data_IF_244663693488
#
_entry.id   IF_244663693488
#
_cell.length_a   1.000
_cell.length_b   1.000
_cell.length_c   1.000
_cell.angle_alpha   90.00
_cell.angle_beta   90.00
_cell.angle_gamma   90.00
#
_symmetry.space_group_name_H-M   'P 1'
#
loop_
_entity.id
_entity.type
_entity.pdbx_description
1 polymer ?
#
# COMPACT_ATOMS: atom_id res chain seq x y z
N UNK A 1 2.70 -21.63 -5.81
CA UNK A 1 2.92 -20.37 -4.57
C UNK A 1 1.44 -20.03 -5.50
N UNK A 2 0.60 -19.49 -4.21
CA UNK A 2 -0.84 -18.67 -4.82
C UNK A 2 -0.19 -17.30 -5.48
N UNK A 3 -1.02 -17.10 -6.17
CA UNK A 3 -0.71 -15.76 -7.30
C UNK A 3 -0.40 -14.77 -6.04
N UNK A 4 -1.19 -14.54 -5.58
CA UNK A 4 -0.84 -13.05 -4.30
C UNK A 4 0.19 -13.07 -3.64
N UNK A 5 1.19 -14.26 -3.32
CA UNK A 5 2.22 -14.20 -2.74
C UNK A 5 3.53 -13.94 -3.90
N UNK A 6 3.19 -14.26 -4.99
CA UNK A 6 4.49 -14.05 -6.18
C UNK A 6 3.89 -12.62 -6.00
N UNK A 7 3.07 -11.63 -6.51
CA UNK A 7 2.95 -10.34 -6.52
C UNK A 7 3.62 -9.57 -5.64
N UNK A 8 3.09 -10.04 -4.19
CA UNK A 8 4.09 -9.28 -3.21
C UNK A 8 5.11 -9.62 -3.33
N UNK A 9 5.62 -10.89 -3.19
CA UNK A 9 7.29 -10.78 -3.44
C UNK A 9 8.01 -10.16 -4.49
N UNK A 10 7.55 -10.12 -5.55
CA UNK A 10 7.80 -9.12 -6.58
C UNK A 10 7.64 -7.65 -6.32
N UNK A 11 6.69 -7.07 -5.74
CA UNK A 11 6.50 -5.70 -5.54
C UNK A 11 7.49 -5.28 -4.65
N UNK A 12 7.50 -6.19 -3.36
CA UNK A 12 8.36 -5.88 -2.28
C UNK A 12 10.19 -6.40 -2.14
N UNK A 13 9.86 -6.88 -3.97
CA UNK A 13 11.80 -7.11 -3.89
C UNK A 13 11.98 -5.23 -5.16
N UNK A 14 11.17 -5.16 -5.56
CA UNK A 14 11.60 -4.18 -6.45
C UNK A 14 11.57 -3.31 -5.35
N UNK A 15 10.87 -2.64 -4.93
CA UNK A 15 10.84 -1.67 -3.51
C UNK A 15 11.82 -1.36 -2.77
N UNK A 16 11.69 -3.18 -2.53
CA UNK A 16 13.28 -2.96 -1.21
C UNK A 16 14.39 -2.80 -1.62
N UNK A 17 14.65 -3.34 -2.97
CA UNK A 17 15.77 -2.77 -3.54
C UNK A 17 16.14 -1.43 -3.88
N UNK A 18 15.14 -0.89 -4.66
CA UNK A 18 15.01 0.59 -4.68
C UNK A 18 15.37 1.47 -3.50
N UNK A 19 14.21 1.13 -2.49
CA UNK A 19 14.82 1.77 -1.01
C UNK A 19 16.40 1.35 -0.58
N UNK A 20 16.76 0.45 -0.60
CA UNK A 20 17.88 -0.20 -0.20
C UNK A 20 19.30 0.72 -0.51
N UNK A 21 19.01 1.13 -1.96
CA UNK A 21 19.69 1.53 -2.88
C UNK A 21 20.08 2.88 -2.92
N UNK A 22 18.57 3.75 -2.88
CA UNK A 22 18.82 5.23 -2.51
C UNK A 22 19.13 5.24 -1.00
N UNK A 23 18.38 4.90 0.04
CA UNK A 23 19.29 4.89 1.49
C UNK A 23 20.89 4.89 1.43
N UNK A 24 21.45 4.04 0.46
CA UNK A 24 23.03 3.94 0.83
C UNK A 24 24.03 5.40 -0.07
N UNK A 25 22.87 5.22 -1.08
CA UNK A 25 23.50 6.68 -1.58
C UNK A 25 23.46 7.47 -0.63
N UNK A 26 22.88 7.74 0.09
CA UNK A 26 22.16 9.10 1.08
C UNK A 26 23.30 9.54 2.03
N UNK A 27 23.00 7.79 2.46
CA UNK A 27 24.08 7.53 3.94
C UNK A 27 25.67 7.97 3.70
N UNK A 28 26.04 7.23 2.30
CA UNK A 28 27.63 7.64 2.09
C UNK A 28 28.09 9.18 1.69
N UNK A 29 27.02 9.64 0.91
CA UNK A 29 27.17 11.03 1.10
C UNK A 29 27.02 12.33 1.97
N UNK A 30 26.47 11.72 3.30
CA UNK A 30 26.77 12.43 4.26
C UNK A 30 28.03 13.08 4.86
N UNK A 31 29.18 12.03 5.03
CA UNK A 31 30.42 11.90 5.38
C UNK A 31 31.16 13.34 4.73
N UNK A 32 31.19 12.64 3.09
CA UNK A 32 31.98 13.87 2.15
C UNK A 32 31.17 15.39 2.43
N UNK A 33 29.92 15.73 2.32
CA UNK A 33 29.32 16.58 2.62
C UNK A 33 29.75 17.42 3.48
N UNK A 34 29.59 17.06 4.84
CA UNK A 34 30.37 17.85 5.79
C UNK A 34 31.56 18.24 5.89
N UNK A 35 32.57 17.00 5.37
CA UNK A 35 33.97 17.34 4.99
C UNK A 35 34.01 18.86 4.26
N UNK A 36 33.20 18.36 3.21
CA UNK A 36 33.50 19.56 2.19
C UNK A 36 32.91 20.92 2.34
N UNK A 37 32.17 20.56 3.42
CA UNK A 37 31.78 22.06 4.21
C UNK A 37 32.82 22.41 5.49
N UNK A 38 33.46 21.54 5.78
CA UNK A 38 34.40 21.98 7.00
C UNK A 38 35.57 22.70 6.44
N UNK A 39 35.82 21.95 5.23
CA UNK A 39 37.55 22.31 4.77
C UNK A 39 36.65 23.69 3.97
N UNK A 40 35.87 24.26 3.60
CA UNK A 40 35.90 25.57 3.24
C UNK A 40 35.33 26.48 4.02
N UNK A 41 34.86 25.90 5.31
CA UNK A 41 35.26 26.65 6.80
C UNK A 41 36.63 27.75 7.21
N UNK A 42 37.20 26.32 7.22
CA UNK A 42 39.07 26.28 7.48
C UNK A 42 39.66 26.89 6.24
N UNK A 43 39.41 27.18 4.98
CA UNK A 43 39.68 27.80 3.90
C UNK A 43 39.51 29.70 4.15
N UNK A 44 38.34 29.57 4.37
CA UNK A 44 38.13 31.17 5.22
C UNK A 44 39.09 31.35 6.40
N UNK A 45 38.64 30.65 6.99
CA UNK A 45 39.39 31.19 8.63
C UNK A 45 40.59 30.99 8.27
N UNK A 46 41.68 30.06 7.34
CA UNK A 46 42.98 30.17 7.79
C UNK A 46 43.29 31.14 6.57
N UNK A 47 42.90 31.81 5.54
CA UNK A 47 43.08 32.76 5.44
C UNK A 47 43.25 34.00 5.34
N UNK A 48 42.19 34.48 6.56
CA UNK A 48 41.42 35.46 7.59
C UNK A 48 42.82 35.50 8.43
N UNK A 49 43.16 34.56 9.15
CA UNK A 49 44.43 34.32 10.12
C UNK A 49 45.41 34.57 9.73
N UNK A 50 45.55 34.14 8.28
CA UNK A 50 47.11 34.56 7.71
C UNK A 50 47.56 35.65 7.25
N UNK A 51 46.49 36.69 7.33
CA UNK A 51 46.79 38.00 7.14
C UNK A 51 46.87 38.66 8.32
N UNK A 52 46.28 38.31 9.38
CA UNK A 52 46.48 38.77 10.79
C UNK A 52 48.06 38.41 10.72
N UNK A 53 48.36 36.85 11.06
CA UNK A 53 49.60 36.82 11.09
C UNK A 53 50.73 36.98 10.30
N UNK A 54 50.59 37.85 9.52
CA UNK A 54 51.45 38.70 8.64
C UNK A 54 52.43 39.82 9.45
N UNK A 55 51.63 40.55 9.90
CA UNK A 55 53.04 41.97 10.76
C UNK A 55 53.49 41.11 11.63
N UNK A 56 53.19 40.18 12.92
CA UNK A 56 54.13 39.68 13.51
C UNK A 56 54.93 38.69 13.28
N UNK A 57 54.83 38.17 11.96
CA UNK A 57 55.54 37.44 11.46
C UNK A 57 56.98 38.21 10.26
N UNK A 58 56.48 38.96 10.24
CA UNK A 58 57.49 39.96 9.00
C UNK A 58 58.39 40.36 10.31
N UNK A 59 57.69 40.76 11.79
CA UNK A 59 58.56 41.14 12.71
C UNK A 59 59.24 39.99 13.38
N UNK A 60 59.26 39.24 13.44
CA UNK A 60 60.04 37.84 13.79
C UNK A 60 59.37 37.68 14.58
N UNK A 61 58.62 38.33 15.82
CA UNK A 61 57.48 38.22 16.86
C UNK A 61 56.45 37.27 16.95
N UNK A 62 56.30 36.36 15.65
CA UNK A 62 55.32 35.62 15.48
C UNK A 62 54.65 34.69 16.67
N UNK A 63 55.79 34.47 17.54
CA UNK A 63 55.58 33.70 18.94
C UNK A 63 55.23 34.29 20.19
N UNK A 64 55.64 35.74 20.23
CA UNK A 64 55.42 36.41 21.09
C UNK A 64 54.20 37.99 21.36
N UNK A 65 54.21 38.05 20.10
CA UNK A 65 53.63 39.15 19.36
C UNK A 65 52.37 39.10 19.57
N UNK A 66 51.36 40.12 18.89
CA UNK A 66 49.90 39.87 19.17
C UNK A 66 48.71 39.17 18.62
N UNK A 67 49.58 38.77 17.83
CA UNK A 67 48.51 37.47 17.23
C UNK A 67 48.61 36.23 18.17
N UNK A 68 49.73 36.10 18.21
CA UNK A 68 50.29 34.52 19.47
C UNK A 68 49.01 35.12 20.67
N UNK A 69 49.12 36.21 21.48
CA UNK A 69 48.74 36.37 22.11
C UNK A 69 46.63 36.58 21.78
N UNK A 70 46.34 36.83 20.87
CA UNK A 70 45.14 36.51 20.39
C UNK A 70 44.46 35.36 20.16
N UNK A 71 45.26 34.57 19.91
CA UNK A 71 45.08 33.08 19.20
C UNK A 71 44.80 32.41 20.74
N UNK A 72 45.62 32.73 21.60
CA UNK A 72 45.36 32.48 23.06
C UNK A 72 44.79 32.36 23.87
N UNK A 73 44.14 33.71 23.53
CA UNK A 73 42.73 34.16 24.18
C UNK A 73 41.41 33.79 23.62
N UNK A 74 41.37 33.34 22.05
CA UNK A 74 40.98 32.76 21.64
C UNK A 74 40.17 31.59 21.79
N UNK A 75 41.42 30.67 21.64
CA UNK A 75 41.49 28.97 22.49
C UNK A 75 40.50 28.74 23.47
N UNK A 76 41.14 29.83 24.45
CA UNK A 76 39.88 29.93 26.17
C UNK A 76 38.57 30.74 26.32
N UNK A 77 38.11 31.03 24.70
CA UNK A 77 36.85 31.21 24.54
C UNK A 77 35.72 30.37 24.72
N UNK A 78 34.83 30.16 25.54
CA UNK A 78 33.51 29.50 25.72
C UNK A 78 32.42 30.08 24.74
N UNK A 79 32.74 29.91 23.38
CA UNK A 79 31.25 30.09 22.41
C UNK A 79 30.07 30.26 22.91
N UNK A 80 29.89 29.49 24.32
CA UNK A 80 28.17 28.84 24.84
C UNK A 80 26.74 28.74 23.46
N UNK A 81 27.52 27.96 22.57
CA UNK A 81 26.78 28.11 21.11
C UNK A 81 26.13 26.35 21.34
N UNK A 82 24.54 26.70 21.05
CA UNK A 82 23.94 24.90 20.39
C UNK A 82 23.66 25.33 18.91
N UNK A 83 24.90 24.49 18.26
CA UNK A 83 25.26 23.87 16.91
C UNK A 83 23.89 22.70 16.76
N UNK A 84 22.42 23.33 16.49
CA UNK A 84 21.07 22.70 16.48
C UNK A 84 21.41 21.80 17.99
N UNK A 85 22.17 20.54 17.66
CA UNK A 85 21.92 19.48 19.40
C UNK A 85 22.99 19.16 19.91
N UNK A 86 24.17 19.97 19.32
CA UNK A 86 25.44 19.68 19.72
C UNK A 86 26.10 20.98 20.46
N UNK A 87 26.41 21.67 21.91
CA UNK A 87 26.97 22.06 22.58
C UNK A 87 28.00 22.32 22.54
N UNK A 88 28.62 23.76 21.83
CA UNK A 88 29.87 24.25 21.41
C UNK A 88 30.80 24.71 22.42
N UNK A 89 31.24 24.52 23.09
CA UNK A 89 31.96 25.18 24.54
C UNK A 89 33.51 25.69 24.41
N UNK A 90 34.18 24.85 23.23
CA UNK A 90 35.53 25.45 22.54
C UNK A 90 35.70 25.53 21.55
N UNK A 91 36.79 26.10 21.00
CA UNK A 91 37.41 26.25 19.81
C UNK A 91 38.76 25.53 19.51
N UNK A 92 38.47 24.14 18.36
CA UNK A 92 39.37 23.21 18.41
C UNK A 92 40.01 23.49 17.35
N UNK A 93 40.54 24.37 16.85
CA UNK A 93 41.18 25.10 15.75
C UNK A 93 42.69 24.65 16.17
N UNK A 94 43.79 24.30 15.87
CA UNK A 94 45.10 24.23 15.84
C UNK A 94 45.96 25.06 14.87
N UNK A 95 46.21 25.91 15.52
CA UNK A 95 46.83 27.05 14.43
C UNK A 95 48.37 26.62 14.36
N UNK A 96 49.01 26.71 13.26
CA UNK A 96 50.67 26.27 13.01
C UNK A 96 50.95 27.58 11.99
N UNK A 97 52.15 28.06 12.05
CA UNK A 97 52.87 28.90 10.88
C UNK A 97 54.38 28.15 10.82
N UNK A 98 54.57 28.65 9.20
CA UNK A 98 56.01 28.60 8.79
C UNK A 98 56.32 29.35 8.26
N UNK A 99 57.89 29.55 8.18
CA UNK A 99 58.55 30.41 7.73
C UNK A 99 59.08 30.02 6.11
N UNK A 100 59.08 30.71 5.22
CA UNK A 100 59.12 30.12 3.36
C UNK A 100 59.62 29.05 3.47
N UNK A 101 60.59 28.32 4.35
CA UNK A 101 61.60 27.01 3.93
C UNK A 101 60.64 26.23 4.45
N UNK A 102 59.39 26.32 5.06
CA UNK A 102 58.82 25.04 5.64
C UNK A 102 58.93 25.15 7.04
N UNK A 103 59.55 25.69 7.63
CA UNK A 103 59.77 25.29 9.05
C UNK A 103 59.18 26.20 10.33
N UNK A 104 58.19 25.09 11.23
CA UNK A 104 57.65 26.10 11.58
C UNK A 104 57.82 26.91 12.94
N UNK A 105 57.53 27.81 12.87
CA UNK A 105 57.71 29.37 13.70
C UNK A 105 56.79 29.42 14.64
N UNK A 106 55.60 28.82 14.79
CA UNK A 106 54.67 29.30 16.05
C UNK A 106 53.56 27.58 15.76
N UNK A 107 53.39 27.39 16.84
CA UNK A 107 52.27 26.30 17.00
C UNK A 107 51.48 27.06 18.18
N UNK A 108 50.34 26.45 18.05
CA UNK A 108 49.17 27.15 19.23
C UNK A 108 49.16 26.57 20.34
N UNK A 109 49.86 24.99 20.08
CA UNK A 109 49.97 23.59 20.84
C UNK A 109 51.52 23.70 21.79
N UNK A 110 52.56 24.51 20.65
CA UNK A 110 53.76 24.73 21.25
C UNK A 110 54.81 23.44 21.42
N UNK A 111 53.64 21.88 20.09
CA UNK A 111 54.64 20.63 19.99
C UNK A 111 55.39 20.78 18.99
N UNK A 112 55.31 21.60 17.47
CA UNK A 112 55.66 21.17 16.53
C UNK A 112 56.57 22.55 15.78
N UNK A 113 57.31 23.57 16.85
CA UNK A 113 57.72 24.27 16.56
C UNK A 113 59.31 23.71 16.16
N UNK A 114 59.76 24.46 15.07
CA UNK A 114 61.04 23.96 14.57
C UNK A 114 61.42 22.88 13.73
N UNK A 115 59.93 21.70 13.77
CA UNK A 115 60.06 21.22 12.58
C UNK A 115 59.95 21.03 11.16
N UNK A 116 60.10 20.68 10.43
CA UNK A 116 60.26 21.16 8.98
C UNK A 116 59.11 20.48 8.04
N UNK A 117 58.04 21.25 8.19
CA UNK A 117 56.94 21.22 7.18
C UNK A 117 56.70 21.11 5.95
N UNK A 118 57.55 21.63 5.21
CA UNK A 118 57.92 21.81 3.34
C UNK A 118 57.75 20.42 3.12
N UNK A 119 57.56 19.27 3.16
CA UNK A 119 57.02 17.89 2.48
C UNK A 119 55.67 17.80 2.43
N UNK A 120 54.80 18.45 3.15
CA UNK A 120 54.01 18.43 3.76
C UNK A 120 52.59 18.99 2.53
N UNK A 121 51.89 18.31 2.18
CA UNK A 121 50.83 18.50 1.17
C UNK A 121 50.03 19.83 1.04
N UNK A 122 49.89 19.96 2.36
CA UNK A 122 49.32 21.53 3.27
C UNK A 122 50.20 22.68 2.96
N UNK A 123 51.41 22.79 3.10
CA UNK A 123 52.10 23.49 3.31
C UNK A 123 53.40 23.93 1.85
N UNK A 124 53.25 22.38 1.32
CA UNK A 124 54.23 22.25 -0.19
C UNK A 124 53.39 22.99 -1.37
N UNK A 125 52.38 22.40 -1.27
CA UNK A 125 51.31 23.42 -2.51
C UNK A 125 51.33 24.40 -2.18
N UNK A 126 50.79 25.07 -0.86
CA UNK A 126 50.67 26.90 -0.61
C UNK A 126 51.91 27.57 -1.04
N UNK A 127 53.15 27.03 -0.44
CA UNK A 127 54.21 27.63 -0.83
C UNK A 127 54.65 27.69 -2.40
N UNK A 128 54.08 27.41 -3.21
CA UNK A 128 54.51 27.10 -4.51
C UNK A 128 52.89 28.15 -5.11
N UNK A 129 52.11 28.35 -4.04
CA UNK A 129 50.70 29.41 -5.07
C UNK A 129 49.98 28.34 -5.14
N UNK A 130 49.79 27.32 -4.89
CA UNK A 130 48.83 26.68 -4.90
C UNK A 130 47.63 26.25 -3.86
N UNK A 131 46.84 25.62 -3.93
CA UNK A 131 45.87 25.47 -3.08
C UNK A 131 46.08 23.65 -1.94
N UNK A 132 46.40 24.46 -0.65
CA UNK A 132 47.23 23.15 0.30
C UNK A 132 46.62 22.97 1.40
N UNK A 133 45.92 21.57 1.13
CA UNK A 133 45.07 20.81 1.97
C UNK A 133 45.44 19.37 2.30
N UNK A 134 45.35 18.47 3.30
CA UNK A 134 45.53 17.27 3.63
C UNK A 134 44.72 16.92 4.57
N UNK A 135 44.60 15.56 4.66
CA UNK A 135 44.13 14.55 6.11
C UNK A 135 45.20 13.50 6.60
N UNK A 136 45.26 13.82 7.54
CA UNK A 136 46.27 12.78 7.84
C UNK A 136 45.77 12.31 9.95
N UNK A 137 46.24 11.26 9.66
CA UNK A 137 46.16 10.59 11.34
C UNK A 137 46.45 11.92 12.32
N UNK A 138 45.41 11.84 13.71
CA UNK A 138 45.99 12.96 14.61
C UNK A 138 47.07 12.41 15.37
N UNK A 139 46.97 10.81 15.56
CA UNK A 139 48.29 10.28 16.08
C UNK A 139 48.75 9.15 15.33
N UNK A 140 49.81 8.48 15.28
CA UNK A 140 50.47 7.68 14.65
C UNK A 140 50.03 6.30 15.07
N UNK A 141 49.20 5.77 13.64
CA UNK A 141 48.87 4.32 14.14
C UNK A 141 47.36 4.22 14.23
N UNK A 142 46.91 5.93 14.38
CA UNK A 142 45.60 6.11 14.76
C UNK A 142 45.13 6.18 13.53
N UNK A 143 44.15 5.26 12.62
CA UNK A 143 43.53 5.80 11.02
C UNK A 143 42.11 6.21 11.11
N UNK A 144 40.93 6.23 12.17
CA UNK A 144 40.10 6.38 12.46
C UNK A 144 39.70 8.22 12.96
N UNK A 145 40.58 8.08 13.43
CA UNK A 145 40.71 9.80 14.11
C UNK A 145 41.67 10.51 13.43
N UNK A 146 40.93 11.71 12.14
CA UNK A 146 41.93 11.83 11.05
C UNK A 146 41.47 13.39 11.75
N UNK A 147 42.77 14.36 11.05
CA UNK A 147 42.53 15.67 11.38
C UNK A 147 42.58 16.30 9.91
N UNK A 148 41.72 17.39 9.50
CA UNK A 148 42.21 18.13 8.58
C UNK A 148 42.93 19.45 8.47
N UNK A 149 43.66 19.41 7.38
CA UNK A 149 44.72 20.40 7.52
C UNK A 149 44.56 21.48 6.47
N UNK A 150 44.24 22.75 6.70
CA UNK A 150 44.19 23.49 5.59
C UNK A 150 44.86 24.96 5.24
N UNK A 151 46.02 25.02 4.35
CA UNK A 151 46.86 26.31 4.71
C UNK A 151 46.44 27.14 3.68
N UNK A 152 47.36 28.58 4.09
CA UNK A 152 46.54 30.15 3.45
C UNK A 152 48.14 30.41 3.53
N UNK A 153 48.76 30.93 2.48
CA UNK A 153 50.01 31.99 2.22
C UNK A 153 50.00 32.87 2.69
N UNK A 154 51.05 33.42 3.75
CA UNK A 154 50.93 34.58 4.93
C UNK A 154 51.85 35.44 3.74
N UNK A 155 51.48 36.37 3.39
CA UNK A 155 52.20 38.12 2.18
C UNK A 155 52.60 38.65 3.35
N UNK A 156 53.84 39.48 2.79
CA UNK A 156 54.11 40.93 3.44
C UNK A 156 53.44 41.78 3.50
N UNK A 157 52.64 42.14 4.81
CA UNK A 157 51.98 43.13 5.00
C UNK A 157 52.46 44.24 3.83
N UNK A 158 53.30 44.69 3.99
CA UNK A 158 53.90 46.19 3.11
C UNK A 158 53.65 45.82 1.74
N UNK A 159 53.74 45.44 1.20
CA UNK A 159 53.48 44.56 -0.66
C UNK A 159 52.15 43.64 -0.67
N UNK A 160 51.87 43.26 -0.05
CA UNK A 160 50.55 42.38 -0.07
C UNK A 160 50.90 41.00 -1.12
N UNK A 161 52.36 40.87 -1.73
CA UNK A 161 52.71 39.76 -2.65
C UNK A 161 53.64 39.43 -2.58
N UNK A 162 54.68 39.56 -1.72
CA UNK A 162 55.93 38.68 -0.91
C UNK A 162 55.58 37.62 -0.40
N UNK A 163 55.67 36.45 -0.98
CA UNK A 163 55.40 35.29 0.30
C UNK A 163 56.64 35.25 1.34
N UNK A 164 55.53 35.64 2.92
CA UNK A 164 57.23 35.44 3.85
C UNK A 164 56.44 34.09 4.87
N UNK A 165 55.39 33.04 4.65
CA UNK A 165 55.65 32.36 5.47
C UNK A 165 53.90 31.53 4.87
N UNK A 166 53.59 30.37 5.68
CA UNK A 166 52.47 29.34 5.26
C UNK A 166 51.61 29.32 7.18
N UNK A 167 50.33 29.57 6.66
CA UNK A 167 49.56 29.48 7.80
C UNK A 167 48.31 28.43 8.09
N UNK A 168 48.81 26.95 8.69
CA UNK A 168 48.03 26.28 8.47
C UNK A 168 47.16 26.01 9.60
N UNK A 169 45.81 25.61 9.22
CA UNK A 169 44.68 25.65 10.46
C UNK A 169 44.42 23.83 10.68
N UNK A 170 44.51 23.66 11.52
CA UNK A 170 44.23 21.97 12.08
C UNK A 170 42.98 21.70 12.73
N UNK A 171 41.65 21.18 11.87
CA UNK A 171 40.44 20.78 12.81
C UNK A 171 40.15 18.81 12.76
N UNK A 172 40.68 18.51 14.04
CA UNK A 172 40.16 17.09 13.74
C UNK A 172 38.65 16.40 13.63
N UNK A 173 38.20 16.03 12.76
CA UNK A 173 36.99 14.96 12.21
C UNK A 173 36.48 14.70 13.36
N UNK A 174 36.65 14.08 14.37
CA UNK A 174 35.96 13.64 15.38
C UNK A 174 35.06 14.68 16.56
N UNK A 175 35.24 16.12 15.90
CA UNK A 175 34.42 17.38 16.37
C UNK A 175 33.25 17.34 15.59
N UNK A 176 33.32 16.82 14.14
CA UNK A 176 31.96 16.67 12.93
C UNK A 176 31.53 15.18 13.15
N UNK A 177 31.95 14.52 13.88
CA UNK A 177 31.63 12.80 13.67
C UNK A 177 30.31 12.81 14.54
N UNK A 178 30.04 13.49 15.90
CA UNK A 178 28.46 13.59 16.38
C UNK A 178 27.46 13.88 15.70
N UNK A 179 27.85 15.34 14.49
CA UNK A 179 26.67 15.06 13.16
C UNK A 179 26.77 14.48 12.31
N UNK A 180 27.36 14.04 11.88
CA UNK A 180 27.40 12.87 11.15
C UNK A 180 26.39 11.92 11.17
N UNK A 181 26.92 11.01 12.26
CA UNK A 181 26.90 10.18 13.14
C UNK A 181 25.31 9.79 13.86
N UNK A 182 24.26 11.36 14.07
CA UNK A 182 23.44 11.32 13.93
C UNK A 182 22.56 11.82 12.88
N UNK A 183 22.80 12.45 11.35
CA UNK A 183 22.24 12.37 10.62
C UNK A 183 22.04 11.05 9.90
N UNK A 184 23.33 10.32 9.96
CA UNK A 184 23.04 8.90 9.21
C UNK A 184 22.39 8.03 10.20
N UNK A 185 21.99 7.83 11.35
CA UNK A 185 21.17 7.56 12.16
C UNK A 185 19.63 7.86 11.95
N UNK A 186 19.11 9.34 11.75
CA UNK A 186 18.25 9.47 11.31
C UNK A 186 17.58 9.04 10.04
N UNK A 187 18.90 9.21 9.19
CA UNK A 187 18.34 8.51 7.53
C UNK A 187 17.83 7.27 7.81
N UNK A 188 19.05 6.38 8.72
CA UNK A 188 18.29 5.18 8.54
C UNK A 188 17.19 4.54 9.00
N UNK A 189 17.13 5.41 10.49
CA UNK A 189 15.42 5.17 10.76
C UNK A 189 14.77 5.36 9.78
N UNK A 190 14.65 6.60 9.26
CA UNK A 190 13.42 6.92 8.58
C UNK A 190 13.09 6.65 7.39
N UNK A 191 14.76 5.64 6.85
CA UNK A 191 14.39 4.72 5.58
C UNK A 191 13.72 3.34 6.22
N UNK A 192 14.28 2.84 7.31
CA UNK A 192 13.62 1.56 7.69
C UNK A 192 12.28 1.89 8.27
N UNK A 193 11.52 2.81 8.74
CA UNK A 193 10.15 3.77 8.59
C UNK A 193 9.27 3.05 7.51
N UNK A 194 9.81 3.93 6.58
CA UNK A 194 9.72 4.17 5.18
C UNK A 194 9.68 2.51 4.26
N UNK A 195 10.10 1.36 4.28
CA UNK A 195 10.54 0.55 3.75
C UNK A 195 9.39 -0.71 4.71
N UNK A 196 9.70 -0.04 5.93
CA UNK A 196 8.36 -1.08 6.46
C UNK A 196 6.92 -0.75 6.48
N UNK A 197 6.27 0.62 6.09
CA UNK A 197 5.25 1.40 5.49
C UNK A 197 4.80 0.83 4.11
N UNK A 198 5.83 0.64 3.51
CA UNK A 198 6.08 -0.15 2.05
C UNK A 198 5.51 -1.51 2.11
N UNK A 199 6.07 -2.20 2.99
CA UNK A 199 6.25 -3.60 3.34
C UNK A 199 4.39 -4.26 3.50
N UNK A 200 3.69 -2.92 4.50
CA UNK A 200 2.67 -3.03 5.15
C UNK A 200 1.98 -2.64 4.29
N UNK A 201 2.00 -1.64 3.33
CA UNK A 201 0.75 -1.53 2.65
C UNK A 201 0.89 -2.76 1.21
N UNK A 202 2.01 -3.05 0.78
CA UNK A 202 2.20 -4.23 -0.08
C UNK A 202 1.44 -5.58 0.72
N UNK A 203 1.77 -5.82 1.11
CA UNK A 203 1.22 -7.15 2.29
C UNK A 203 -0.55 -6.72 2.51
N UNK A 204 -0.88 -5.37 2.66
CA UNK A 204 -2.67 -5.22 2.80
C UNK A 204 -3.37 -5.12 2.01
N UNK A 205 -2.27 -4.70 0.56
CA UNK A 205 -3.05 -4.37 -0.82
C UNK A 205 -3.03 -6.00 -1.41
N UNK A 206 -2.11 -6.54 -1.37
CA UNK A 206 -2.27 -8.29 -1.63
C UNK A 206 -3.09 -9.30 -1.12
N UNK A 207 -3.55 -8.85 -0.17
CA UNK A 207 -4.32 -9.67 1.05
C UNK A 207 -5.63 -9.04 0.40
N UNK A 208 -6.34 -7.95 0.31
CA UNK A 208 -7.77 -7.16 0.03
C UNK A 208 -7.88 -7.94 -1.53
N UNK A 209 -6.83 -7.78 -2.27
CA UNK A 209 -7.25 -8.11 -4.21
C UNK A 209 -7.08 -10.09 -3.96
N UNK A 210 -6.40 -10.65 -3.16
CA UNK A 210 -6.31 -12.04 -2.84
C UNK A 210 -7.72 -12.56 -2.54
N UNK A 211 -8.22 -12.11 -1.46
CA UNK A 211 -9.55 -11.70 -0.89
C UNK A 211 -10.68 -12.17 -1.61
N UNK A 212 -10.24 -11.00 -2.38
CA UNK A 212 -11.50 -10.55 -3.26
C UNK A 212 -11.54 -11.49 -4.24
N UNK A 213 -10.36 -11.63 -5.16
CA UNK A 213 -10.48 -12.92 -6.31
C UNK A 213 -10.64 -13.94 -5.64
N UNK A 214 -10.07 -14.17 -4.67
CA UNK A 214 -10.60 -15.50 -4.21
C UNK A 214 -11.62 -16.30 -3.61
N UNK A 215 -12.97 -14.90 -3.26
CA UNK A 215 -14.12 -15.14 -3.54
C UNK A 215 -14.86 -15.03 -4.54
N UNK A 216 -14.72 -14.33 -5.43
CA UNK A 216 -15.33 -14.67 -6.74
C UNK A 216 -14.31 -16.09 -7.69
N UNK A 217 -13.53 -16.16 -7.61
CA UNK A 217 -13.48 -17.52 -7.94
C UNK A 217 -14.02 -18.89 -7.30
N UNK A 218 -14.76 -18.84 -5.92
CA UNK A 218 -14.86 -20.06 -5.30
C UNK A 218 -16.58 -19.65 -6.19
N UNK A 219 -17.43 -18.44 -5.95
CA UNK A 219 -18.48 -18.65 -6.51
C UNK A 219 -18.55 -18.90 -7.95
N UNK A 220 -17.84 -18.23 -8.94
CA UNK A 220 -17.54 -18.80 -10.33
C UNK A 220 -17.81 -20.90 -10.30
N UNK A 221 -16.53 -20.97 -9.79
CA UNK A 221 -16.28 -22.68 -9.93
C UNK A 221 -17.98 -23.31 -9.06
N UNK A 222 -18.61 -22.67 -8.08
CA UNK A 222 -19.41 -23.22 -7.58
C UNK A 222 -20.70 -23.46 -8.35
N UNK A 223 -21.17 -21.61 -8.58
CA UNK A 223 -22.00 -21.75 -9.78
C UNK A 223 -22.00 -22.80 -10.85
N UNK A 224 -20.61 -22.99 -12.09
CA UNK A 224 -20.59 -24.17 -12.85
C UNK A 224 -20.73 -25.77 -12.29
N UNK A 225 -20.77 -25.76 -11.12
CA UNK A 225 -21.24 -26.92 -10.50
C UNK A 225 -22.89 -27.19 -9.85
N UNK A 226 -23.98 -26.03 -10.37
CA UNK A 226 -24.63 -25.84 -9.71
C UNK A 226 -25.07 -25.58 -8.80
N UNK A 227 -24.20 -25.74 -7.61
CA UNK A 227 -24.58 -25.52 -6.28
C UNK A 227 -25.54 -24.11 -6.04
N UNK A 228 -26.17 -24.02 -4.99
CA UNK A 228 -26.95 -23.32 -4.16
C UNK A 228 -26.31 -22.55 -3.38
N UNK A 229 -25.42 -21.43 -4.27
CA UNK A 229 -24.48 -20.39 -3.49
C UNK A 229 -25.36 -18.96 -3.57
N UNK A 230 -25.19 -17.80 -2.29
CA UNK A 230 -25.52 -16.69 -2.40
C UNK A 230 -24.28 -15.79 -3.15
N UNK A 231 -24.87 -14.99 -3.94
CA UNK A 231 -24.68 -14.11 -4.52
C UNK A 231 -23.66 -13.15 -4.37
N UNK A 232 -22.39 -13.29 -4.82
CA UNK A 232 -20.85 -12.14 -3.56
C UNK A 232 -21.85 -10.87 -3.17
N UNK A 233 -20.92 -10.41 -2.08
CA UNK A 233 -21.52 -9.11 -1.09
C UNK A 233 -21.05 -8.02 -2.21
N UNK A 234 -22.34 -6.95 -2.36
CA UNK A 234 -21.79 -5.54 -2.85
C UNK A 234 -20.62 -4.87 -2.20
N UNK A 235 -19.58 -4.59 -3.36
CA UNK A 235 -18.25 -3.79 -3.28
C UNK A 235 -18.59 -2.48 -4.44
N UNK A 236 -18.04 -1.29 -3.77
CA UNK A 236 -17.85 -0.47 -4.52
C UNK A 236 -16.47 -0.44 -5.29
N UNK A 237 -15.56 -1.63 -5.58
CA UNK A 237 -14.86 -1.48 -6.48
C UNK A 237 -15.03 -2.39 -7.74
N UNK A 238 -13.67 -2.45 -9.16
CA UNK A 238 -14.31 -3.28 -9.79
C UNK A 238 -14.28 -4.49 -9.70
N UNK A 239 -14.00 -5.45 -8.17
CA UNK A 239 -13.91 -6.36 -7.83
C UNK A 239 -15.66 -6.73 -7.87
N UNK A 240 -16.38 -6.07 -7.35
CA UNK A 240 -17.80 -5.60 -6.90
C UNK A 240 -18.51 -5.78 -9.01
N UNK A 241 -17.90 -4.56 -9.47
CA UNK A 241 -18.27 -4.91 -10.73
C UNK A 241 -18.67 -6.27 -11.39
N UNK A 242 -17.38 -7.04 -11.06
CA UNK A 242 -17.36 -8.08 -11.99
C UNK A 242 -17.63 -9.18 -11.18
N UNK A 243 -18.28 -9.31 -9.60
CA UNK A 243 -19.18 -9.71 -8.99
C UNK A 243 -20.60 -9.57 -9.28
N UNK A 244 -20.82 -8.34 -9.96
CA UNK A 244 -22.50 -8.58 -10.61
C UNK A 244 -22.31 -9.00 -11.89
N UNK A 245 -21.57 -8.90 -12.53
CA UNK A 245 -21.40 -9.13 -13.75
C UNK A 245 -21.80 -10.64 -13.98
N UNK A 246 -21.44 -11.82 -12.58
CA UNK A 246 -21.39 -13.11 -12.98
C UNK A 246 -22.19 -13.63 -12.34
N UNK A 247 -23.18 -12.95 -11.43
CA UNK A 247 -24.39 -13.27 -10.74
C UNK A 247 -25.69 -12.81 -12.13
N UNK A 248 -25.13 -11.85 -12.70
CA UNK A 248 -26.13 -11.59 -14.40
C UNK A 248 -25.91 -12.66 -14.91
N UNK A 249 -24.52 -13.18 -14.89
CA UNK A 249 -24.36 -14.43 -16.23
C UNK A 249 -25.37 -15.82 -15.35
N UNK A 250 -24.93 -15.75 -13.87
CA UNK A 250 -25.88 -16.95 -13.66
C UNK A 250 -27.30 -16.97 -13.72
N UNK A 251 -28.04 -15.56 -13.27
CA UNK A 251 -29.33 -15.56 -13.73
C UNK A 251 -29.94 -16.17 -14.79
N UNK A 252 -29.00 -15.68 -16.33
CA UNK A 252 -28.95 -15.76 -17.62
C UNK A 252 -28.94 -17.23 -17.97
N UNK A 253 -28.07 -17.90 -17.26
CA UNK A 253 -27.72 -19.60 -17.43
C UNK A 253 -29.32 -20.48 -16.34
N UNK A 254 -29.97 -19.93 -15.36
CA UNK A 254 -30.65 -20.44 -15.00
C UNK A 254 -32.06 -20.22 -15.51
N UNK A 255 -32.15 -19.31 -16.01
CA UNK A 255 -33.48 -19.09 -16.86
C UNK A 255 -33.37 -19.35 -18.21
N UNK A 256 -32.63 -20.42 -18.85
CA UNK A 256 -32.45 -20.60 -20.31
C UNK A 256 -32.96 -22.40 -20.09
N UNK A 257 -32.20 -22.78 -18.88
CA UNK A 257 -32.20 -24.54 -18.41
C UNK A 257 -33.57 -24.38 -17.72
N UNK A 258 -34.03 -24.03 -17.39
CA UNK A 258 -35.52 -23.81 -16.77
C UNK A 258 -37.03 -24.05 -18.13
N UNK A 259 -36.62 -22.74 -18.96
CA UNK A 259 -37.34 -23.09 -20.16
C UNK A 259 -37.34 -24.31 -21.22
N UNK A 260 -36.02 -24.75 -21.23
CA UNK A 260 -35.98 -26.55 -21.60
C UNK A 260 -36.46 -27.48 -20.96
N UNK A 261 -36.48 -27.61 -19.80
CA UNK A 261 -36.84 -28.43 -19.34
C UNK A 261 -38.11 -28.25 -18.82
N UNK A 262 -38.80 -27.44 -18.66
CA UNK A 262 -40.33 -26.79 -19.17
C UNK A 262 -41.27 -27.43 -19.90
N UNK A 263 -40.67 -26.63 -21.29
CA UNK A 263 -41.04 -27.51 -22.62
C UNK A 263 -40.97 -28.43 -22.71
N UNK A 264 -39.89 -29.02 -22.37
CA UNK A 264 -39.92 -30.96 -22.47
C UNK A 264 -41.04 -31.17 -22.07
N UNK A 265 -41.50 -31.04 -20.66
CA UNK A 265 -42.49 -31.68 -19.04
C UNK A 265 -43.67 -31.38 -19.92
N UNK A 266 -43.79 -30.18 -20.85
CA UNK A 266 -45.20 -29.42 -21.33
C UNK A 266 -45.19 -30.50 -22.19
N UNK A 267 -44.78 -30.82 -23.04
CA UNK A 267 -44.90 -31.63 -24.12
C UNK A 267 -45.17 -33.26 -23.99
N UNK A 268 -44.58 -33.35 -23.27
CA UNK A 268 -44.57 -34.82 -22.60
C UNK A 268 -46.20 -35.15 -21.99
N UNK A 269 -47.01 -34.05 -21.12
CA UNK A 269 -47.90 -33.93 -20.53
C UNK A 269 -49.25 -33.64 -21.12
N UNK A 270 -49.10 -32.58 -22.48
CA UNK A 270 -50.04 -32.43 -23.18
C UNK A 270 -50.12 -33.94 -24.33
N UNK A 271 -49.72 -34.33 -24.70
CA UNK A 271 -49.41 -35.72 -25.94
C UNK A 271 -50.21 -36.63 -25.54
N UNK A 272 -50.81 -37.22 -24.20
CA UNK A 272 -51.90 -37.73 -23.83
C UNK A 272 -53.32 -37.34 -23.91
N UNK A 273 -53.66 -36.47 -23.36
CA UNK A 273 -55.02 -35.86 -23.43
C UNK A 273 -55.44 -35.49 -24.79
N UNK A 274 -54.63 -34.74 -25.60
CA UNK A 274 -54.44 -34.16 -26.83
C UNK A 274 -54.74 -35.63 -27.91
N UNK A 275 -53.94 -36.90 -27.88
CA UNK A 275 -54.33 -38.16 -28.28
C UNK A 275 -55.81 -38.32 -28.13
N UNK A 276 -56.07 -38.52 -26.81
CA UNK A 276 -57.36 -39.00 -26.61
C UNK A 276 -58.87 -37.71 -26.92
N UNK A 277 -58.64 -36.34 -26.62
CA UNK A 277 -59.34 -35.68 -27.80
C UNK A 277 -59.65 -36.14 -29.21
N UNK A 278 -58.74 -36.17 -29.81
CA UNK A 278 -58.49 -36.91 -31.35
C UNK A 278 -59.07 -38.12 -31.50
N UNK A 279 -58.77 -39.08 -30.92
CA UNK A 279 -59.49 -40.31 -30.78
C UNK A 279 -60.71 -40.12 -30.55
N UNK A 280 -61.22 -39.17 -29.85
CA UNK A 280 -62.56 -39.42 -29.52
C UNK A 280 -63.20 -38.63 -30.65
N UNK A 281 -63.03 -37.29 -31.07
CA UNK A 281 -63.40 -36.88 -31.78
C UNK A 281 -63.51 -37.35 -33.56
N UNK A 282 -62.55 -38.09 -33.57
CA UNK A 282 -62.41 -39.04 -34.96
C UNK A 282 -63.42 -39.98 -35.22
N UNK A 283 -63.89 -40.88 -33.70
CA UNK A 283 -64.60 -41.54 -33.11
C UNK A 283 -66.48 -40.92 -33.94
N UNK A 284 -66.58 -39.96 -33.35
CA UNK A 284 -67.77 -38.78 -33.58
C UNK A 284 -68.22 -38.87 -34.92
N UNK A 285 -67.38 -38.94 -36.00
CA UNK A 285 -67.32 -38.75 -37.28
C UNK A 285 -68.10 -39.69 -37.78
N UNK A 286 -68.09 -41.30 -37.36
CA UNK A 286 -68.89 -42.31 -37.23
C UNK A 286 -70.73 -42.02 -37.29
N UNK A 287 -71.53 -42.91 -37.98
CA UNK A 287 -73.14 -43.13 -37.20
C UNK A 287 -72.75 -43.95 -36.38
N UNK A 288 -72.97 -42.96 -35.00
CA UNK A 288 -72.73 -43.14 -33.67
C UNK A 288 -74.28 -43.62 -32.79
N UNK A 289 -74.66 -44.91 -32.46
CA UNK A 289 -75.80 -44.12 -31.46
C UNK A 289 -75.66 -43.14 -30.39
N UNK A 290 -76.95 -42.33 -30.00
CA UNK A 290 -77.16 -41.30 -29.56
C UNK A 290 -75.94 -41.17 -27.81
N UNK A 291 -75.95 -42.45 -27.50
CA UNK A 291 -75.34 -42.57 -25.93
C UNK A 291 -74.08 -42.37 -26.30
N UNK A 292 -73.29 -43.25 -27.32
CA UNK A 292 -72.02 -43.44 -27.74
C UNK A 292 -71.55 -41.71 -27.95
N UNK A 293 -72.30 -41.12 -28.77
CA UNK A 293 -71.92 -40.08 -28.85
C UNK A 293 -72.01 -38.66 -27.48
N UNK A 294 -72.84 -38.97 -26.57
CA UNK A 294 -72.55 -38.18 -25.60
C UNK A 294 -71.48 -38.39 -24.75
N UNK A 295 -71.26 -39.67 -25.02
CA UNK A 295 -69.95 -40.36 -23.90
C UNK A 295 -68.76 -39.51 -25.10
N UNK A 296 -68.99 -40.03 -26.07
CA UNK A 296 -67.47 -39.23 -26.63
C UNK A 296 -67.47 -37.93 -26.24
N UNK A 297 -68.66 -37.27 -26.97
CA UNK A 297 -68.23 -35.12 -26.40
C UNK A 297 -67.83 -35.12 -24.82
N UNK A 298 -68.70 -35.85 -24.20
CA UNK A 298 -68.23 -35.35 -22.61
C UNK A 298 -66.64 -36.30 -21.94
N UNK A 299 -65.97 -37.31 -22.99
CA UNK A 299 -64.52 -37.10 -22.62
C UNK A 299 -63.95 -36.52 -23.19
N UNK A 300 -64.41 -35.89 -24.82
CA UNK A 300 -63.45 -34.26 -25.22
C UNK A 300 -63.80 -33.40 -23.95
N UNK A 301 -64.68 -33.00 -23.62
CA UNK A 301 -64.72 -31.75 -22.10
C UNK A 301 -63.78 -32.15 -21.25
N UNK A 302 -64.00 -33.67 -21.06
CA UNK A 302 -63.14 -33.99 -19.54
C UNK A 302 -61.45 -33.55 -19.81
N UNK A 303 -61.20 -34.19 -21.07
CA UNK A 303 -59.66 -34.35 -21.76
C UNK A 303 -59.14 -32.66 -21.63
N UNK A 304 -60.19 -31.74 -22.62
CA UNK A 304 -60.04 -29.79 -22.56
C UNK A 304 -59.68 -29.58 -20.88
N UNK A 305 -60.58 -29.87 -20.26
CA UNK A 305 -60.76 -29.01 -18.40
C UNK A 305 -59.46 -29.45 -18.16
N UNK A 306 -58.52 -31.16 -18.17
CA UNK A 306 -57.87 -31.75 -17.70
C UNK A 306 -56.60 -31.04 -18.23
N UNK A 307 -56.51 -30.59 -19.39
CA UNK A 307 -55.51 -29.78 -20.13
C UNK A 307 -55.31 -28.58 -19.58
N UNK A 308 -56.01 -27.68 -19.97
CA UNK A 308 -56.67 -26.23 -19.04
C UNK A 308 -55.79 -26.24 -17.54
N UNK A 309 -55.93 -27.33 -16.82
CA UNK A 309 -55.61 -27.28 -15.31
C UNK A 309 -53.85 -27.77 -15.61
N UNK A 310 -53.86 -28.57 -16.35
CA UNK A 310 -52.26 -28.77 -16.27
C UNK A 310 -51.34 -27.58 -16.88
N UNK A 311 -51.86 -26.71 -18.02
CA UNK A 311 -51.48 -25.17 -18.61
C UNK A 311 -51.52 -24.22 -17.30
N UNK A 312 -52.45 -23.96 -16.21
CA UNK A 312 -52.67 -23.33 -15.21
C UNK A 312 -51.53 -23.92 -14.51
N UNK A 313 -51.45 -25.07 -13.74
CA UNK A 313 -51.02 -25.69 -12.59
C UNK A 313 -49.52 -25.40 -13.18
N UNK A 314 -48.72 -25.54 -14.68
CA UNK A 314 -46.90 -25.30 -15.12
C UNK A 314 -47.45 -23.61 -14.85
N UNK A 315 -47.97 -22.86 -15.34
CA UNK A 315 -47.98 -21.14 -15.09
C UNK A 315 -47.78 -21.00 -13.69
N UNK A 316 -48.30 -21.30 -12.69
CA UNK A 316 -48.00 -21.00 -11.16
C UNK A 316 -47.16 -21.56 -11.07
N UNK A 317 -46.35 -23.06 -11.43
CA UNK A 317 -45.08 -23.28 -10.95
C UNK A 317 -43.91 -22.43 -11.43
N UNK A 318 -44.08 -22.14 -13.07
CA UNK A 318 -43.65 -21.02 -13.58
C UNK A 318 -43.17 -19.37 -12.61
N UNK A 319 -44.23 -19.15 -12.48
CA UNK A 319 -44.34 -17.80 -11.51
C UNK A 319 -43.36 -17.85 -10.19
N UNK A 320 -43.98 -19.08 -9.00
CA UNK A 320 -42.89 -19.68 -8.48
C UNK A 320 -41.12 -19.59 -8.42
N UNK A 321 -41.28 -20.58 -9.66
CA UNK A 321 -39.68 -20.55 -10.53
C UNK A 321 -38.89 -19.15 -10.33
N UNK A 322 -39.51 -18.62 -10.94
CA UNK A 322 -38.92 -16.92 -11.81
C UNK A 322 -38.88 -16.13 -10.69
N UNK A 323 -39.64 -16.23 -9.08
CA UNK A 323 -38.79 -15.59 -8.49
C UNK A 323 -37.50 -16.05 -7.46
N UNK A 324 -37.33 -17.13 -8.06
CA UNK A 324 -35.72 -17.71 -7.33
C UNK A 324 -35.02 -17.89 -6.22
N UNK A 325 -35.18 -16.63 -5.39
CA UNK A 325 -34.59 -16.31 -3.83
C UNK A 325 -35.57 -15.48 -3.64
N UNK A 326 -36.13 -15.37 -2.16
CA UNK A 326 -36.75 -14.62 -1.01
C UNK A 326 -36.07 -13.07 -1.58
N UNK A 327 -36.38 -12.70 -2.29
CA UNK A 327 -35.89 -10.75 -2.22
C UNK A 327 -36.06 -10.27 -1.11
N UNK A 328 -37.68 -10.45 -0.54
CA UNK A 328 -37.89 -9.74 0.50
C UNK A 328 -38.62 -10.35 1.40
N UNK A 329 -37.86 -10.66 2.75
CA UNK A 329 -39.08 -11.49 3.82
C UNK A 329 -39.94 -10.36 4.11
N UNK A 330 -41.59 -10.23 4.01
CA UNK A 330 -42.25 -9.43 5.35
C UNK A 330 -42.62 -10.34 6.55
N UNK A 331 -43.37 -10.07 7.09
CA UNK A 331 -44.24 -10.46 8.19
C UNK A 331 -45.33 -10.95 8.27
N UNK A 332 -45.63 -11.98 7.40
CA UNK A 332 -46.88 -12.63 7.45
C UNK A 332 -47.46 -13.46 8.46
N UNK A 333 -48.79 -13.22 8.77
CA UNK A 333 -50.01 -13.68 9.68
C UNK A 333 -50.40 -14.70 9.11
N UNK A 334 -49.98 -15.82 9.18
CA UNK A 334 -50.18 -17.50 8.94
C UNK A 334 -51.87 -17.42 9.35
N UNK A 335 -52.31 -16.89 10.39
CA UNK A 335 -53.97 -16.86 10.58
C UNK A 335 -54.93 -16.13 9.94
N UNK A 336 -54.17 -14.90 9.24
CA UNK A 336 -54.99 -14.17 8.17
C UNK A 336 -55.20 -15.61 6.89
N UNK A 337 -53.95 -15.26 6.41
CA UNK A 337 -53.94 -16.39 5.91
C UNK A 337 -54.32 -17.69 5.18
N UNK A 338 -54.43 -18.70 6.19
CA UNK A 338 -55.20 -19.94 6.44
C UNK A 338 -56.90 -19.61 6.30
N UNK A 339 -57.61 -18.43 6.92
CA UNK A 339 -58.84 -18.28 6.92
C UNK A 339 -59.14 -17.86 5.87
N UNK A 340 -58.37 -17.02 4.57
CA UNK A 340 -58.89 -16.48 3.45
C UNK A 340 -58.54 -17.87 2.85
N UNK A 341 -57.52 -18.69 2.90
CA UNK A 341 -57.61 -19.88 2.22
C UNK A 341 -59.06 -21.16 2.52
N UNK A 342 -59.02 -21.03 3.50
CA UNK A 342 -60.62 -21.57 3.74
C UNK A 342 -62.05 -21.28 3.46
N UNK A 343 -61.77 -19.76 3.39
CA UNK A 343 -63.13 -19.08 3.22
C UNK A 343 -63.07 -19.14 1.24
N UNK A 344 -62.16 -19.07 0.23
CA UNK A 344 -61.96 -19.31 -1.17
C UNK A 344 -61.81 -20.97 -1.57
N UNK A 345 -61.88 -21.82 -0.22
CA UNK A 345 -62.11 -23.49 -0.44
C UNK A 345 -63.60 -22.85 -0.02
N UNK A 346 -64.01 -22.87 0.23
CA UNK A 346 -65.63 -23.21 0.61
C UNK A 346 -66.38 -23.68 -0.06
N UNK A 347 -66.58 -23.31 -1.41
CA UNK A 347 -67.79 -23.36 -2.25
C UNK A 347 -67.54 -24.96 -3.25
N UNK A 348 -65.94 -25.22 -3.20
CA UNK A 348 -65.81 -26.78 -3.28
C UNK A 348 -66.06 -27.35 -2.70
N UNK A 349 -66.16 -26.81 -1.07
CA UNK A 349 -66.17 -28.46 -0.23
C UNK A 349 -67.35 -28.69 0.46
N UNK A 350 -68.25 -27.76 -0.42
CA UNK A 350 -69.82 -26.96 0.11
C UNK A 350 -70.29 -27.92 -1.15
N UNK A 351 -70.06 -28.26 -2.51
CA UNK A 351 -70.28 -28.93 -3.27
C UNK A 351 -69.95 -30.82 -3.24
N UNK A 352 -69.06 -30.83 -2.74
CA UNK A 352 -68.44 -32.00 -2.08
C UNK A 352 -68.96 -32.78 -0.74
N UNK A 353 -70.03 -32.16 -0.42
CA UNK A 353 -70.18 -32.29 1.29
C UNK A 353 -68.93 -32.37 2.27
N UNK A 354 -68.42 -31.74 2.56
CA UNK A 354 -67.08 -31.44 3.41
C UNK A 354 -67.11 -30.53 4.31
N UNK A 355 -67.11 -30.77 5.63
CA UNK A 355 -66.61 -29.73 6.17
C UNK A 355 -64.93 -29.55 7.00
N UNK A 356 -64.68 -28.09 6.48
CA UNK A 356 -63.42 -27.90 7.35
C UNK A 356 -63.33 -27.43 8.29
N UNK A 357 -62.27 -27.55 9.19
CA UNK A 357 -62.65 -26.68 10.82
C UNK A 357 -60.81 -26.56 10.75
N UNK A 358 -60.44 -25.02 11.07
CA UNK A 358 -59.29 -24.53 10.99
C UNK A 358 -59.15 -24.41 12.28
N UNK A 359 -58.13 -24.63 13.30
CA UNK A 359 -57.60 -24.33 14.37
C UNK A 359 -56.95 -23.69 14.57
N UNK A 360 -56.51 -21.99 14.66
CA UNK A 360 -56.00 -21.45 14.36
C UNK A 360 -55.48 -20.09 15.47
N UNK A 361 -54.33 -19.94 16.06
CA UNK A 361 -54.22 -19.25 16.81
C UNK A 361 -54.43 -17.90 16.61
N UNK A 362 -54.64 -16.67 18.06
CA UNK A 362 -55.17 -15.48 17.25
C UNK A 362 -54.01 -14.78 16.31
N UNK A 363 -52.83 -14.70 16.33
CA UNK A 363 -51.81 -14.58 15.57
C UNK A 363 -50.77 -15.28 15.88
N UNK A 364 -50.30 -15.61 14.75
CA UNK A 364 -49.06 -16.72 13.89
C UNK A 364 -48.39 -15.40 12.62
N UNK A 365 -47.10 -14.87 13.50
CA UNK A 365 -46.06 -14.27 12.46
C UNK A 365 -45.02 -15.12 12.14
N UNK A 366 -45.13 -15.31 11.15
CA UNK A 366 -43.59 -15.89 10.45
C UNK A 366 -43.09 -14.53 8.91
N UNK A 367 -41.75 -14.91 8.93
CA UNK A 367 -40.88 -14.07 7.95
C UNK A 367 -40.75 -14.99 7.02
N UNK A 368 -41.73 -14.22 5.81
CA UNK A 368 -41.60 -14.99 4.87
C UNK A 368 -42.16 -13.79 3.12
N UNK A 369 -42.72 -14.48 2.28
CA UNK A 369 -43.42 -14.04 1.17
C UNK A 369 -45.13 -14.66 1.17
N UNK A 370 -45.76 -13.72 0.71
CA UNK A 370 -47.27 -14.26 1.55
C UNK A 370 -47.71 -15.18 -0.15
N UNK A 371 -47.22 -14.59 -1.22
CA UNK A 371 -47.73 -15.63 -1.91
C UNK A 371 -47.09 -16.99 -2.14
N UNK A 372 -45.91 -16.97 -1.60
CA UNK A 372 -45.36 -18.23 -1.72
C UNK A 372 -45.98 -19.54 -0.76
N UNK A 373 -46.10 -18.69 0.68
CA UNK A 373 -46.39 -19.43 2.05
C UNK A 373 -48.43 -19.57 1.29
N UNK A 374 -48.69 -19.17 0.38
CA UNK A 374 -50.06 -19.43 0.07
C UNK A 374 -50.34 -20.37 -1.17
N UNK A 375 -49.20 -20.82 -1.79
CA UNK A 375 -49.34 -21.87 -2.30
C UNK A 375 -48.58 -22.93 -2.01
N UNK A 376 -47.62 -22.97 -0.59
CA UNK A 376 -47.48 -23.96 -0.30
C UNK A 376 -48.45 -24.71 0.79
#
# INVERSE_FOLDING_TARGET
>A
MRLGLKLFLGFFLIVGIAAFFVMRVFVDEVKPGVRQAMESTLVDAANVLAVMAGPDLKAGHIADGRFAAQVATAQRRDPRAMVWRFPKRSIDYRVTVTDVRGIVVYDSRGQDVGRDNSRWNDVYRTLRGQYGARSSPGTPGDVDSTVMHVAAPVYDPVDGRTLIGVLTLAQPNDSIEPFIAASQRAIVARGAWLIGSAALIGLLMTWWLASGIGSLSRYAKAVSAGEPVPPPKPRGDEIGDLGQALETMRRKLEGKAYVEQYVQSLTHEMKSPLAAIRGAAELLQEPLPEADRQRFAANIAQQERRLTETIDQLLRLAEVEQHGWLQRRTVVDLSMLCRQLAEDAAPRLQAAHLSLHCELPGHANVQGDAFLLRQA
#
